data_IF_721979726493
#
_entry.id   IF_721979726493
#
_cell.length_a   1.000
_cell.length_b   1.000
_cell.length_c   1.000
_cell.angle_alpha   90.00
_cell.angle_beta   90.00
_cell.angle_gamma   90.00
#
_symmetry.space_group_name_H-M   'P 1'
#
loop_
_entity.id
_entity.type
_entity.pdbx_description
1 polymer ?
#
# COMPACT_ATOMS: atom_id res chain seq x y z
N UNK A 1 7.89 -1.77 -11.08
CA UNK A 1 9.41 -2.01 -11.64
C UNK A 1 10.36 -2.34 -10.71
N UNK A 2 10.65 -1.43 -9.83
CA UNK A 2 11.72 -1.58 -8.79
C UNK A 2 11.66 -2.80 -8.12
N UNK A 3 10.89 -2.87 -7.11
CA UNK A 3 10.04 -3.96 -6.58
C UNK A 3 10.49 -4.92 -6.72
N UNK A 4 9.72 -5.24 -8.46
CA UNK A 4 9.49 -6.49 -8.69
C UNK A 4 11.21 -7.05 -9.45
N UNK A 5 12.29 -6.32 -9.85
CA UNK A 5 13.57 -6.75 -10.08
C UNK A 5 14.26 -6.48 -8.58
N UNK A 6 14.08 -5.91 -7.89
CA UNK A 6 14.75 -6.03 -6.39
C UNK A 6 14.73 -7.22 -5.87
N UNK A 7 13.70 -7.88 -5.73
CA UNK A 7 14.15 -9.64 -5.28
C UNK A 7 14.57 -10.31 -6.57
N UNK A 8 14.95 -10.09 -7.17
CA UNK A 8 16.27 -11.10 -8.50
C UNK A 8 17.01 -10.92 -7.58
N UNK A 9 17.58 -8.68 -7.51
CA UNK A 9 19.08 -8.56 -7.09
C UNK A 9 19.06 -9.04 -5.85
N UNK A 10 18.33 -9.36 -5.30
CA UNK A 10 18.69 -9.66 -3.62
C UNK A 10 19.21 -11.10 -2.88
N UNK A 11 20.64 -11.07 -2.67
CA UNK A 11 21.47 -12.04 -2.27
C UNK A 11 20.59 -12.86 -1.18
N UNK A 12 19.56 -12.26 -0.68
CA UNK A 12 18.73 -13.38 0.41
C UNK A 12 17.75 -13.87 -0.72
N UNK A 13 17.84 -15.18 -0.96
CA UNK A 13 16.70 -16.02 -1.71
C UNK A 13 15.44 -16.80 -1.54
N UNK A 14 15.48 -16.39 0.06
CA UNK A 14 14.08 -17.33 0.81
C UNK A 14 12.74 -16.35 0.40
N UNK A 15 12.65 -15.55 1.45
CA UNK A 15 11.42 -14.83 0.94
C UNK A 15 11.34 -13.48 1.52
N UNK A 16 10.33 -12.22 0.75
CA UNK A 16 9.98 -10.99 1.49
C UNK A 16 9.85 -10.81 2.61
N UNK A 17 9.51 -11.63 3.41
CA UNK A 17 9.48 -12.30 5.04
C UNK A 17 10.38 -11.88 6.09
N UNK A 18 11.67 -12.72 4.87
CA UNK A 18 13.17 -12.54 5.79
C UNK A 18 13.51 -11.35 5.38
N UNK A 19 13.46 -10.81 3.99
CA UNK A 19 14.26 -9.45 4.13
C UNK A 19 13.37 -8.34 5.41
N UNK A 20 12.09 -8.33 5.33
CA UNK A 20 11.63 -7.66 6.60
C UNK A 20 11.19 -7.76 7.60
N UNK A 21 11.96 -9.26 8.50
CA UNK A 21 12.46 -9.46 9.57
C UNK A 21 13.93 -9.09 9.80
N UNK A 22 14.40 -8.60 8.93
CA UNK A 22 16.40 -8.28 8.75
C UNK A 22 17.18 -8.94 8.57
N UNK A 23 16.55 -10.29 8.10
CA UNK A 23 17.52 -11.79 7.90
C UNK A 23 18.88 -11.39 6.49
N UNK A 24 19.69 -11.25 7.34
CA UNK A 24 20.84 -11.10 6.45
C UNK A 24 21.17 -12.58 5.52
N UNK A 25 21.36 -12.47 3.93
CA UNK A 25 21.91 -13.81 3.57
C UNK A 25 23.59 -13.59 3.91
N UNK A 26 23.64 -15.69 3.72
CA UNK A 26 24.80 -16.18 3.95
C UNK A 26 26.41 -15.52 3.40
N UNK A 27 25.88 -15.33 1.98
CA UNK A 27 26.98 -14.79 0.93
C UNK A 27 26.75 -13.69 0.26
N UNK A 28 27.10 -12.69 -0.35
CA UNK A 28 26.74 -11.77 -0.75
C UNK A 28 27.16 -12.65 -2.11
N UNK A 29 26.33 -12.14 -3.65
CA UNK A 29 26.74 -12.68 -5.09
C UNK A 29 26.01 -11.25 -5.52
N UNK A 30 26.74 -10.86 -6.44
CA UNK A 30 27.20 -10.04 -7.71
C UNK A 30 25.87 -10.22 -8.79
N UNK A 31 25.19 -9.30 -8.75
CA UNK A 31 24.17 -9.24 -10.04
C UNK A 31 24.10 -8.59 -10.85
N UNK A 32 23.90 -8.66 -12.00
CA UNK A 32 23.95 -7.83 -13.10
C UNK A 32 22.30 -6.96 -12.96
N UNK A 33 22.03 -6.09 -12.88
CA UNK A 33 21.02 -5.12 -12.87
C UNK A 33 20.57 -4.90 -13.89
N UNK A 34 21.38 -4.20 -15.01
CA UNK A 34 20.83 -3.65 -16.31
C UNK A 34 20.34 -5.11 -17.13
N UNK A 35 20.33 -6.60 -16.80
CA UNK A 35 19.88 -7.73 -17.62
C UNK A 35 18.67 -7.86 -16.80
N UNK A 36 18.52 -7.89 -15.39
CA UNK A 36 17.23 -7.93 -14.75
C UNK A 36 16.58 -6.88 -15.31
N UNK A 37 16.53 -5.20 -14.92
CA UNK A 37 15.63 -4.63 -16.03
C UNK A 37 15.16 -4.71 -17.05
N UNK A 38 16.08 -4.83 -18.40
CA UNK A 38 15.79 -5.13 -19.52
C UNK A 38 14.47 -6.57 -19.20
N UNK A 39 15.55 -7.55 -18.89
CA UNK A 39 13.94 -8.60 -18.96
C UNK A 39 12.90 -8.22 -18.10
N UNK A 40 12.45 -7.51 -16.99
CA UNK A 40 11.41 -7.15 -16.59
C UNK A 40 10.64 -6.16 -17.67
N UNK A 41 11.76 -5.28 -18.35
CA UNK A 41 10.68 -4.57 -19.45
C UNK A 41 10.39 -5.21 -20.50
N UNK A 42 11.33 -6.00 -20.98
CA UNK A 42 10.43 -7.19 -22.56
C UNK A 42 9.46 -7.88 -22.06
N UNK A 43 9.59 -8.61 -20.77
CA UNK A 43 7.84 -9.30 -20.60
C UNK A 43 6.63 -8.17 -19.96
N UNK A 44 7.27 -6.90 -19.81
CA UNK A 44 6.15 -6.05 -19.40
C UNK A 44 5.48 -5.61 -21.02
N UNK A 45 6.07 -5.13 -21.78
CA UNK A 45 5.77 -5.10 -22.87
C UNK A 45 4.91 -6.26 -23.88
N UNK A 46 5.72 -6.87 -23.48
CA UNK A 46 4.64 -8.76 -24.30
C UNK A 46 3.49 -8.47 -23.81
N UNK A 47 3.04 -8.36 -22.15
CA UNK A 47 1.69 -8.60 -21.52
C UNK A 47 1.14 -7.10 -22.15
N UNK A 48 1.34 -5.89 -22.03
CA UNK A 48 0.93 -4.70 -22.43
C UNK A 48 0.26 -4.75 -23.75
N UNK A 49 1.31 -5.55 -25.07
CA UNK A 49 0.69 -6.01 -26.27
C UNK A 49 -0.21 -6.57 -26.71
N UNK A 50 -0.53 -7.94 -25.32
CA UNK A 50 -1.44 -9.23 -25.52
C UNK A 50 -3.06 -8.24 -24.96
N UNK A 51 -3.02 -7.42 -24.13
CA UNK A 51 -4.40 -6.55 -24.11
C UNK A 51 -5.30 -5.92 -25.36
N UNK A 52 -6.09 -6.45 -25.20
CA UNK A 52 -7.14 -5.41 -26.32
C UNK A 52 -7.74 -4.83 -25.75
N UNK A 53 -7.47 -3.09 -25.66
CA UNK A 53 -8.18 -2.21 -25.05
C UNK A 53 -9.67 -2.26 -25.04
N UNK A 54 -10.56 -2.61 -24.11
CA UNK A 54 -11.52 -2.40 -23.51
C UNK A 54 -12.64 -1.39 -23.82
N UNK A 55 -13.33 -1.10 -24.93
CA UNK A 55 -13.74 0.71 -25.48
C UNK A 55 -13.02 1.43 -26.34
N UNK A 56 -13.32 2.49 -26.26
CA UNK A 56 -12.87 3.91 -27.09
C UNK A 56 -12.22 4.08 -26.10
N UNK A 57 -10.63 3.97 -26.40
CA UNK A 57 -9.49 4.59 -25.38
C UNK A 57 -9.54 6.15 -26.14
N UNK A 58 -9.73 6.83 -25.04
CA UNK A 58 -9.56 8.74 -25.30
C UNK A 58 -7.91 8.14 -26.10
N UNK A 59 -7.90 9.26 -27.15
CA UNK A 59 -6.90 9.98 -27.94
C UNK A 59 -5.81 10.40 -26.67
N UNK A 60 -6.28 11.18 -25.84
CA UNK A 60 -5.70 11.72 -25.14
C UNK A 60 -4.97 10.76 -23.97
N UNK A 61 -3.91 11.08 -23.66
CA UNK A 61 -3.15 10.63 -22.81
C UNK A 61 -3.48 11.01 -21.32
N UNK A 62 -3.93 10.58 -20.02
CA UNK A 62 -4.23 10.99 -19.22
C UNK A 62 -3.30 11.54 -18.25
N UNK A 63 -3.16 12.56 -17.68
CA UNK A 63 -2.26 13.50 -16.95
C UNK A 63 -1.91 12.21 -15.80
N UNK A 64 -0.83 12.36 -15.34
CA UNK A 64 -0.36 11.23 -14.58
C UNK A 64 0.85 11.62 -13.46
N UNK A 65 0.43 11.98 -12.59
CA UNK A 65 1.82 13.11 -11.37
C UNK A 65 1.59 11.73 -10.40
N UNK A 66 2.77 11.78 -10.00
CA UNK A 66 3.33 11.17 -8.60
C UNK A 66 3.87 12.06 -7.51
N UNK A 67 3.31 11.83 -6.54
CA UNK A 67 3.71 12.65 -5.30
C UNK A 67 4.31 11.73 -4.12
N UNK A 68 5.50 12.22 -3.77
CA UNK A 68 5.14 11.61 -1.85
C UNK A 68 5.10 12.76 -1.12
N UNK A 69 4.06 12.14 -0.10
CA UNK A 69 3.42 12.82 0.69
C UNK A 69 3.10 11.84 2.13
N UNK A 70 3.43 12.05 3.33
CA UNK A 70 3.08 11.76 4.29
C UNK A 70 1.20 12.23 4.58
N UNK A 71 0.97 11.93 4.98
CA UNK A 71 -0.63 12.14 4.97
C UNK A 71 -0.92 12.58 6.61
N UNK A 72 -0.12 11.89 7.32
CA UNK A 72 -0.17 12.43 8.86
C UNK A 72 0.09 13.97 9.19
N UNK A 73 1.11 14.58 7.84
CA UNK A 73 1.76 15.92 8.21
C UNK A 73 0.96 16.66 8.48
N UNK A 74 1.64 17.69 8.74
CA UNK A 74 1.03 19.50 8.49
C UNK A 74 0.90 20.14 7.50
N UNK A 75 1.03 19.14 6.16
CA UNK A 75 1.83 19.82 4.57
C UNK A 75 0.58 20.80 4.15
N UNK A 76 1.14 21.44 3.18
CA UNK A 76 -0.21 22.17 2.15
C UNK A 76 -0.19 20.92 1.45
N UNK A 77 -1.27 20.30 0.95
CA UNK A 77 -1.71 19.38 -0.27
C UNK A 77 -2.46 19.99 -1.53
N UNK A 78 -1.56 20.78 -2.39
CA UNK A 78 -1.83 21.16 -3.98
C UNK A 78 -2.16 20.47 -4.63
N UNK A 79 -3.08 20.05 -5.40
CA UNK A 79 -3.71 19.42 -6.74
C UNK A 79 -3.65 19.91 -7.08
N UNK A 80 -3.13 19.42 -9.08
CA UNK A 80 -3.59 20.20 -9.86
C UNK A 80 -5.25 20.29 -10.37
N UNK A 81 -6.19 19.36 -10.21
CA UNK A 81 -7.63 18.98 -10.01
C UNK A 81 -7.84 18.63 -8.76
N UNK A 82 -8.99 18.89 -8.09
CA UNK A 82 -9.52 18.36 -6.89
C UNK A 82 -10.49 16.51 -7.59
N UNK A 83 -9.77 15.76 -7.03
CA UNK A 83 -10.04 14.51 -7.14
C UNK A 83 -11.39 13.81 -6.48
N UNK A 84 -11.82 13.08 -7.85
CA UNK A 84 -13.75 12.64 -7.51
C UNK A 84 -13.34 10.89 -7.37
N UNK A 85 -12.21 10.71 -7.21
CA UNK A 85 -12.50 9.02 -6.78
C UNK A 85 -10.81 8.73 -6.00
N UNK A 86 -10.87 7.97 -5.14
CA UNK A 86 -9.87 7.78 -3.78
C UNK A 86 -10.24 5.90 -4.27
N UNK A 87 -8.96 5.34 -3.97
CA UNK A 87 -8.82 3.96 -4.82
C UNK A 87 -8.17 3.92 -3.40
N UNK A 88 -7.83 3.17 -1.81
CA UNK A 88 -6.73 3.00 -1.21
C UNK A 88 -6.95 1.56 -0.67
N UNK A 89 -5.84 0.79 0.24
CA UNK A 89 -5.76 -0.48 1.08
C UNK A 89 -4.93 0.03 1.46
N UNK A 90 -5.61 0.89 2.70
CA UNK A 90 -4.43 1.77 3.59
C UNK A 90 -3.75 0.27 4.64
N UNK A 91 -2.55 0.49 5.36
CA UNK A 91 -1.58 -0.37 6.01
C UNK A 91 -2.50 -0.55 6.99
N UNK A 92 -2.34 -1.90 7.46
CA UNK A 92 -3.24 -3.36 8.25
C UNK A 92 -2.66 -2.76 9.57
N UNK A 93 -3.01 -3.00 10.97
CA UNK A 93 -2.46 -2.85 12.27
C UNK A 93 -2.00 -4.09 12.21
N UNK A 94 -0.75 -3.59 13.00
CA UNK A 94 0.55 -4.69 12.84
C UNK A 94 0.77 -5.41 11.82
N UNK A 95 0.50 -5.18 10.15
CA UNK A 95 1.33 -5.62 9.22
C UNK A 95 2.38 -5.77 8.95
N UNK A 96 3.44 -6.86 8.19
CA UNK A 96 4.40 -6.66 7.72
C UNK A 96 4.44 -5.19 7.72
N UNK A 97 6.11 -5.08 8.22
CA UNK A 97 7.14 -3.65 8.17
C UNK A 97 7.02 -3.34 6.46
N UNK A 98 6.48 -2.60 6.11
CA UNK A 98 6.69 -2.47 4.34
C UNK A 98 8.06 -1.54 4.20
N UNK A 99 8.12 -0.59 5.08
CA UNK A 99 9.48 0.13 4.48
C UNK A 99 10.96 -0.99 4.66
N UNK A 100 10.64 -1.97 6.02
CA UNK A 100 11.59 -3.17 5.23
C UNK A 100 11.86 -4.24 4.04
N UNK A 101 10.10 -4.56 4.16
CA UNK A 101 9.61 -4.95 3.28
C UNK A 101 10.87 -4.84 1.63
N UNK A 102 10.14 -3.22 1.75
CA UNK A 102 11.16 -2.69 0.54
C UNK A 102 12.02 -2.07 0.30
N UNK A 103 12.98 -2.10 0.90
CA UNK A 103 14.34 -1.80 1.57
C UNK A 103 15.42 -1.80 0.56
N UNK A 104 15.01 -3.05 -0.18
CA UNK A 104 16.09 -3.08 -1.54
C UNK A 104 15.09 -2.18 -2.50
N UNK A 105 14.27 -2.00 -2.43
CA UNK A 105 13.98 -1.54 -3.63
C UNK A 105 14.34 -0.05 -3.53
N UNK A 106 14.40 0.78 -2.14
CA UNK A 106 14.95 2.12 -1.55
C UNK A 106 16.42 2.30 -2.16
N UNK A 107 17.09 1.31 -1.36
CA UNK A 107 18.69 1.14 -2.18
C UNK A 107 19.03 1.80 -3.37
N UNK A 108 17.74 0.70 -4.43
CA UNK A 108 18.11 0.44 -5.60
C UNK A 108 17.52 2.22 -6.19
N UNK A 109 16.90 3.09 -5.19
CA UNK A 109 16.43 3.53 -5.61
C UNK A 109 18.06 5.25 -5.30
N UNK A 110 19.06 4.69 -4.51
CA UNK A 110 19.66 5.82 -3.78
C UNK A 110 19.63 5.85 -2.60
N UNK A 111 18.85 5.36 -1.80
CA UNK A 111 18.20 5.59 -0.07
C UNK A 111 19.41 4.40 0.53
N UNK A 112 19.88 5.47 2.09
CA UNK A 112 20.82 5.03 2.89
C UNK A 112 20.05 4.23 3.55
N UNK A 113 20.76 3.20 5.07
CA UNK A 113 20.34 2.91 5.49
C UNK A 113 19.22 3.51 6.84
N UNK A 114 20.29 5.41 6.82
CA UNK A 114 19.64 6.04 8.01
C UNK A 114 18.41 6.71 7.28
N UNK A 115 17.89 6.83 6.31
CA UNK A 115 16.90 7.54 5.56
C UNK A 115 15.60 5.61 5.20
N UNK A 116 16.30 4.85 4.96
CA UNK A 116 15.22 3.64 5.69
C UNK A 116 14.88 3.80 6.96
N UNK A 117 15.97 4.00 8.17
CA UNK A 117 15.28 3.77 9.07
C UNK A 117 13.88 4.79 9.73
N UNK A 118 14.61 6.35 9.37
CA UNK A 118 13.57 7.38 9.23
C UNK A 118 12.30 7.01 8.80
N UNK A 119 12.04 6.10 7.64
CA UNK A 119 11.10 5.88 7.03
C UNK A 119 10.33 4.89 7.79
N UNK A 120 11.10 3.62 8.03
CA UNK A 120 10.45 2.81 9.37
C UNK A 120 9.86 3.54 10.68
N UNK A 121 10.26 4.61 10.65
CA UNK A 121 9.82 4.82 12.39
C UNK A 121 8.73 5.67 12.42
N UNK A 122 8.34 6.49 11.28
CA UNK A 122 7.31 6.92 10.82
C UNK A 122 5.72 6.12 10.06
N UNK A 123 6.57 5.00 10.10
CA UNK A 123 5.63 3.97 9.35
C UNK A 123 4.23 3.40 10.30
N UNK A 124 3.21 3.82 9.80
CA UNK A 124 1.90 3.44 10.51
C UNK A 124 1.20 2.21 10.20
N UNK A 125 0.57 1.70 11.58
CA UNK A 125 0.74 -0.12 11.36
C UNK A 125 1.53 -1.24 11.20
N UNK A 126 2.53 -0.76 11.43
CA UNK A 126 4.39 -1.77 11.26
C UNK A 126 3.82 -2.85 11.84
N UNK A 127 4.49 -4.10 11.99
CA UNK A 127 4.74 -5.58 12.76
C UNK A 127 5.21 -5.09 13.77
N UNK A 128 6.46 -4.35 13.99
CA UNK A 128 7.15 -3.98 15.06
C UNK A 128 6.49 -3.26 16.24
N UNK A 129 5.30 -2.38 15.68
CA UNK A 129 4.65 -2.24 16.37
C UNK A 129 3.50 -2.44 17.62
N UNK A 130 3.53 -4.20 17.38
CA UNK A 130 2.56 -5.13 18.12
C UNK A 130 2.33 -5.36 19.41
N UNK A 131 3.99 -4.83 19.93
CA UNK A 131 4.08 -5.04 21.52
C UNK A 131 3.62 -4.13 22.21
N UNK A 132 3.06 -3.16 21.83
CA UNK A 132 2.79 -1.64 22.54
C UNK A 132 0.89 -2.15 22.44
N UNK A 133 0.55 -2.52 23.56
CA UNK A 133 -1.01 -2.71 24.09
C UNK A 133 -2.00 -2.16 23.41
N UNK A 134 -2.00 -0.47 22.97
CA UNK A 134 -2.39 0.53 22.54
C UNK A 134 -1.99 0.70 20.65
N UNK A 135 -1.52 -0.13 20.52
CA UNK A 135 -0.75 -0.38 18.66
C UNK A 135 -1.90 -0.17 17.82
N UNK A 136 -3.27 -1.00 18.06
CA UNK A 136 -4.34 -1.13 17.12
C UNK A 136 -5.04 0.78 17.38
N UNK A 137 -5.22 0.89 18.58
CA UNK A 137 -5.92 2.71 18.77
C UNK A 137 -4.92 3.39 18.13
N UNK A 138 -3.65 2.88 18.23
CA UNK A 138 -2.68 4.42 18.06
C UNK A 138 -3.08 4.33 16.05
N UNK A 139 -3.01 2.72 15.57
CA UNK A 139 -3.13 2.68 14.13
C UNK A 139 -4.60 3.29 13.30
N UNK A 140 -5.77 2.96 14.48
CA UNK A 140 -7.01 3.29 14.04
C UNK A 140 -7.04 5.35 14.14
N UNK A 141 -6.29 5.50 15.02
CA UNK A 141 -6.72 7.24 14.70
C UNK A 141 -5.20 8.01 14.02
N UNK A 142 -4.31 7.10 13.63
CA UNK A 142 -3.33 7.79 12.30
C UNK A 142 -4.35 7.54 10.75
N UNK A 143 -4.77 6.10 10.82
CA UNK A 143 -6.07 5.84 10.06
C UNK A 143 -7.44 7.08 9.43
N UNK A 144 -7.80 7.04 10.68
CA UNK A 144 -8.73 8.35 10.89
C UNK A 144 -8.45 9.25 9.74
N UNK A 145 -7.27 10.12 10.82
CA UNK A 145 -6.57 11.23 10.19
C UNK A 145 -6.14 11.20 8.78
N UNK A 146 -5.36 10.73 8.58
CA UNK A 146 -5.07 10.18 6.91
C UNK A 146 -6.01 10.21 6.01
N UNK A 147 -7.06 9.63 6.52
CA UNK A 147 -8.19 9.34 5.93
C UNK A 147 -9.07 10.54 5.53
N UNK A 148 -9.50 11.55 6.74
CA UNK A 148 -10.07 12.79 6.74
C UNK A 148 -9.17 14.13 6.04
N UNK A 149 -7.95 13.98 6.30
CA UNK A 149 -6.70 14.49 5.11
C UNK A 149 -7.29 14.43 3.97
N UNK A 150 -7.10 13.19 3.32
CA UNK A 150 -7.59 12.50 2.06
C UNK A 150 -9.06 12.96 0.80
N UNK A 151 -9.82 12.81 2.00
CA UNK A 151 -11.60 13.23 1.64
C UNK A 151 -11.52 14.93 1.55
N UNK A 152 -10.89 15.53 2.80
CA UNK A 152 -11.16 17.24 2.41
C UNK A 152 -10.55 17.74 1.35
N UNK A 153 -10.07 17.06 0.59
CA UNK A 153 -9.01 17.56 -0.63
C UNK A 153 -10.01 16.95 -1.91
N UNK A 154 -11.13 16.33 -1.94
CA UNK A 154 -12.04 15.76 -2.94
C UNK A 154 -13.06 16.45 -2.95
N UNK A 155 -13.65 16.88 -4.39
CA UNK A 155 -14.72 17.37 -4.62
C UNK A 155 -15.98 16.94 -4.74
N UNK A 156 -17.37 16.75 -4.13
CA UNK A 156 -18.50 16.04 -4.45
C UNK A 156 -18.78 16.33 -6.25
N UNK A 157 -19.33 15.51 -6.72
CA UNK A 157 -19.91 13.98 -6.34
C UNK A 157 -18.78 13.44 -6.41
N UNK A 158 -18.39 12.41 -5.56
CA UNK A 158 -16.98 11.90 -5.17
C UNK A 158 -17.77 10.41 -4.88
N UNK A 159 -16.18 9.15 -4.61
CA UNK A 159 -16.49 8.17 -4.48
C UNK A 159 -15.38 7.60 -3.73
N UNK A 160 -15.27 6.94 -2.92
CA UNK A 160 -14.13 6.70 -2.02
C UNK A 160 -14.19 4.90 -1.56
N UNK A 161 -13.15 4.05 -2.15
CA UNK A 161 -13.21 3.13 -1.90
C UNK A 161 -12.21 2.32 -1.08
N UNK A 162 -12.01 1.32 0.13
CA UNK A 162 -11.01 1.16 0.83
C UNK A 162 -11.13 -0.35 0.70
N UNK A 163 -10.01 -0.94 0.60
CA UNK A 163 -9.79 -2.38 1.42
C UNK A 163 -8.85 -2.60 2.64
N UNK A 164 -9.91 -2.90 3.19
CA UNK A 164 -9.72 -2.75 4.92
C UNK A 164 -9.64 -4.66 5.29
N UNK A 165 -9.07 -4.56 6.25
CA UNK A 165 -8.10 -5.66 6.86
C UNK A 165 -9.75 -6.34 7.67
N UNK A 166 -9.75 -7.42 7.49
CA UNK A 166 -11.25 -8.29 8.03
C UNK A 166 -10.98 -8.11 9.37
N UNK A 167 -11.94 -8.06 10.26
CA UNK A 167 -12.17 -8.02 11.94
C UNK A 167 -10.98 -8.77 12.45
N UNK A 168 -10.55 -9.95 11.99
CA UNK A 168 -10.07 -10.51 12.44
C UNK A 168 -8.69 -10.08 13.31
N UNK A 169 -8.36 -10.02 14.51
CA UNK A 169 -7.40 -10.18 15.29
C UNK A 169 -7.32 -8.89 15.88
N UNK A 170 -9.02 -8.29 15.81
CA UNK A 170 -9.10 -7.05 16.57
C UNK A 170 -8.53 -5.50 15.60
N UNK A 171 -8.63 -6.17 14.45
CA UNK A 171 -8.59 -4.92 13.62
C UNK A 171 -10.18 -4.37 13.07
N UNK A 172 -10.73 -4.76 13.86
CA UNK A 172 -12.45 -3.98 13.43
C UNK A 172 -12.62 -2.72 13.76
N UNK A 173 -11.70 -2.24 14.62
CA UNK A 173 -11.58 -0.73 15.45
C UNK A 173 -11.10 0.15 14.19
N UNK A 174 -10.47 0.09 12.93
CA UNK A 174 -10.18 0.69 12.15
C UNK A 174 -10.84 0.57 10.88
N UNK A 175 -11.83 -0.67 11.09
CA UNK A 175 -13.18 -0.32 10.01
C UNK A 175 -14.16 0.41 10.87
N UNK A 176 -14.61 0.29 11.75
CA UNK A 176 -15.73 1.47 12.87
C UNK A 176 -15.08 2.97 12.77
N UNK A 177 -13.70 3.22 12.98
CA UNK A 177 -13.41 4.80 13.23
C UNK A 177 -13.64 4.76 11.83
N UNK A 178 -12.80 4.45 10.65
CA UNK A 178 -13.04 4.57 9.42
C UNK A 178 -14.94 5.22 8.97
N UNK A 179 -15.32 4.17 9.30
CA UNK A 179 -16.84 4.31 8.74
C UNK A 179 -17.45 5.83 9.43
N UNK A 180 -17.00 6.24 10.52
CA UNK A 180 -18.01 7.01 11.70
C UNK A 180 -16.89 8.00 10.92
N UNK A 181 -15.85 8.77 10.45
CA UNK A 181 -15.27 9.71 9.73
C UNK A 181 -15.56 9.97 8.67
N UNK A 182 -15.86 8.71 7.73
CA UNK A 182 -16.25 8.95 6.80
C UNK A 182 -18.20 9.70 6.95
N UNK A 183 -18.59 8.91 7.53
CA UNK A 183 -20.24 9.48 7.86
C UNK A 183 -20.43 11.00 8.47
N UNK A 184 -19.47 11.11 9.47
CA UNK A 184 -19.15 12.31 9.99
C UNK A 184 -19.03 13.75 9.25
N UNK A 185 -17.81 13.61 7.93
CA UNK A 185 -17.90 13.90 6.45
C UNK A 185 -18.95 13.99 5.46
N UNK A 186 -20.12 13.57 5.79
CA UNK A 186 -21.53 13.23 4.69
C UNK A 186 -20.77 11.94 3.86
N UNK A 187 -19.86 11.79 3.67
CA UNK A 187 -19.79 10.03 2.70
C UNK A 187 -20.81 9.22 3.73
N UNK A 188 -21.57 8.17 2.35
CA UNK A 188 -22.20 7.15 2.42
C UNK A 188 -21.98 5.75 2.54
N UNK A 189 -21.88 4.92 3.22
CA UNK A 189 -21.51 3.60 2.57
C UNK A 189 -23.00 2.98 1.54
N UNK A 190 -22.07 2.88 0.14
CA UNK A 190 -23.00 2.42 -1.09
C UNK A 190 -22.64 0.37 -1.17
N UNK A 191 -21.58 0.55 -1.03
CA UNK A 191 -21.14 -1.08 -0.65
C UNK A 191 -20.77 -1.35 0.15
N UNK A 192 -20.75 -3.02 0.84
CA UNK A 192 -19.89 -3.58 1.49
C UNK A 192 -19.30 -4.76 1.30
N UNK A 193 -18.41 -5.31 1.37
CA UNK A 193 -18.61 -7.07 0.90
C UNK A 193 -16.76 -7.30 1.59
N UNK A 194 -17.34 -8.75 1.98
CA UNK A 194 -16.44 -8.80 2.83
C UNK A 194 -15.72 -10.03 1.42
N UNK A 195 -14.49 -10.46 1.35
CA UNK A 195 -13.92 -11.39 0.74
C UNK A 195 -12.64 -12.46 1.33
N UNK A 196 -12.67 -13.26 0.65
CA UNK A 196 -11.68 -14.17 0.89
C UNK A 196 -10.41 -14.00 -0.11
N UNK A 197 -8.95 -13.83 0.41
CA UNK A 197 -7.66 -13.79 0.05
C UNK A 197 -7.59 -15.02 -1.02
N UNK A 198 -7.20 -15.78 -2.00
CA UNK A 198 -7.57 -16.59 -2.59
C UNK A 198 -5.81 -17.07 -1.89
N UNK A 199 -5.24 -18.42 -1.04
CA UNK A 199 -4.09 -18.61 -0.79
C UNK A 199 -3.62 -19.45 -1.27
N UNK A 200 -2.70 -19.12 -2.41
CA UNK A 200 -2.02 -20.11 -3.53
C UNK A 200 -0.52 -20.48 -2.06
N UNK A 201 -0.70 -21.83 -2.46
CA UNK A 201 0.52 -22.76 -1.92
C UNK A 201 1.98 -22.51 -1.77
N UNK A 202 2.35 -21.73 -2.93
CA UNK A 202 3.64 -21.73 -2.45
C UNK A 202 4.11 -20.62 -1.80
N UNK A 203 3.54 -19.34 -1.52
CA UNK A 203 4.05 -18.01 -0.94
C UNK A 203 3.47 -17.41 0.03
N UNK A 204 2.89 -18.43 0.92
CA UNK A 204 1.67 -17.34 1.54
C UNK A 204 1.18 -18.57 2.90
N UNK A 205 1.86 -19.40 3.26
CA UNK A 205 2.01 -19.80 4.70
C UNK A 205 2.12 -19.29 6.01
N UNK A 206 2.65 -17.94 5.76
CA UNK A 206 2.83 -17.00 6.84
C UNK A 206 1.88 -15.98 6.76
N UNK A 207 1.40 -15.74 5.72
CA UNK A 207 -0.03 -14.79 5.56
C UNK A 207 -0.94 -14.69 6.64
N UNK A 208 -1.23 -14.08 7.65
CA UNK A 208 -2.52 -13.92 8.79
C UNK A 208 -3.22 -13.46 8.36
N UNK A 209 -3.83 -12.46 7.16
CA UNK A 209 -4.65 -11.70 6.76
C UNK A 209 -5.26 -13.09 5.82
N UNK A 210 -6.44 -13.93 5.78
CA UNK A 210 -6.97 -14.27 5.28
C UNK A 210 -8.17 -13.74 4.44
N UNK A 211 -8.84 -12.91 5.12
CA UNK A 211 -10.27 -11.84 4.40
C UNK A 211 -9.77 -10.20 4.90
N UNK A 212 -10.45 -9.48 3.50
CA UNK A 212 -10.92 -8.32 3.84
C UNK A 212 -12.16 -8.04 3.34
N UNK A 213 -12.45 -6.55 3.79
CA UNK A 213 -13.41 -6.30 4.18
C UNK A 213 -13.01 -4.95 2.75
N UNK A 214 -14.01 -5.15 1.59
CA UNK A 214 -14.27 -3.84 0.60
C UNK A 214 -15.19 -2.86 1.16
N UNK A 215 -15.18 -1.93 1.20
CA UNK A 215 -15.86 -0.43 1.19
C UNK A 215 -16.13 0.10 0.34
N UNK A 216 -16.95 1.12 -0.30
CA UNK A 216 -17.31 2.15 -1.36
C UNK A 216 -18.45 3.20 -0.30
N UNK A 217 -17.88 4.17 -0.49
CA UNK A 217 -18.44 5.61 -0.18
C UNK A 217 -18.77 6.23 -1.17
N UNK A 218 -20.24 6.85 -0.99
CA UNK A 218 -20.36 8.17 -2.21
C UNK A 218 -20.72 9.76 -1.15
N UNK A 219 -20.27 10.28 -1.87
CA UNK A 219 -20.81 11.84 -1.42
C UNK A 219 -21.19 12.49 -2.14
N UNK A 220 -22.54 12.78 -2.30
CA UNK A 220 -23.57 13.88 -3.45
C UNK A 220 -23.16 15.34 -3.65
#
# INVERSE_FOLDING_TARGET
>A
MVSSIARQLSSQTKSWGHIADNVLPHELVEKDVQRAANDWLQRTAKRIERYEPLGNVSAMKPLCYVRELDWLSADEITLPEHPRLLVTSPPYAGAIDYTLAQRLSFYLLGANDDEVKRLCSIESGARRKRFNKQHIAEWSGELSRSVERQISIMEAPAVAAFVMPHKDHGRDRGETDLKSVMTAHGWKIEFEKHRSIRQVRARQSWTSIKRETILIFEKT
#
